data_IF_466086433789
#
_entry.id   IF_466086433789
#
_cell.length_a   1.000
_cell.length_b   1.000
_cell.length_c   1.000
_cell.angle_alpha   90.00
_cell.angle_beta   90.00
_cell.angle_gamma   90.00
#
_symmetry.space_group_name_H-M   'P 1'
#
loop_
_entity.id
_entity.type
_entity.pdbx_description
1 polymer ?
#
# COMPACT_ATOMS: atom_id res chain seq x y z
N UNK A 1 6.86 17.98 -16.21
CA UNK A 1 6.05 17.77 -15.63
C UNK A 1 6.04 16.81 -14.61
N UNK A 2 5.89 15.32 -14.89
CA UNK A 2 5.94 14.64 -13.73
C UNK A 2 7.19 14.52 -12.77
N UNK A 3 8.65 15.36 -13.35
CA UNK A 3 9.63 15.05 -12.84
C UNK A 3 9.47 16.25 -11.67
N UNK A 4 8.90 17.24 -11.78
CA UNK A 4 8.40 18.35 -10.84
C UNK A 4 7.91 17.39 -9.42
N UNK A 5 7.04 16.85 -9.92
CA UNK A 5 5.84 17.05 -8.92
C UNK A 5 6.43 15.93 -8.11
N UNK A 6 7.06 14.74 -8.66
CA UNK A 6 7.92 13.28 -7.88
C UNK A 6 8.91 14.31 -6.80
N UNK A 7 9.39 15.08 -7.42
CA UNK A 7 11.03 15.57 -6.48
C UNK A 7 10.90 15.49 -4.92
N UNK A 8 11.26 15.28 -4.27
CA UNK A 8 11.15 15.37 -2.59
C UNK A 8 12.79 14.83 -2.21
N UNK A 9 12.96 16.08 -0.71
CA UNK A 9 13.83 15.81 -0.04
C UNK A 9 14.53 14.97 0.58
N UNK A 10 13.92 13.85 0.99
CA UNK A 10 14.33 12.56 1.46
C UNK A 10 14.68 12.09 0.02
N UNK A 11 14.39 12.40 -1.13
CA UNK A 11 15.40 11.43 -2.75
C UNK A 11 16.22 12.18 -2.72
N UNK A 12 17.19 11.72 -3.07
CA UNK A 12 18.87 12.47 -3.25
C UNK A 12 18.51 12.50 -4.95
N UNK A 13 19.31 14.11 -5.56
CA UNK A 13 19.55 13.98 -6.83
C UNK A 13 20.46 12.93 -7.47
N UNK A 14 20.52 12.42 -8.62
CA UNK A 14 21.19 11.81 -8.91
C UNK A 14 22.55 12.36 -9.54
N UNK A 15 23.53 13.22 -8.54
CA UNK A 15 24.46 13.74 -8.58
C UNK A 15 25.52 12.81 -8.33
N UNK A 16 26.89 12.90 -8.08
CA UNK A 16 27.99 11.68 -7.30
C UNK A 16 28.00 12.38 -5.92
N UNK A 17 27.90 13.34 -5.69
CA UNK A 17 27.24 14.09 -4.18
C UNK A 17 26.05 13.27 -3.68
N UNK A 18 25.13 13.33 -3.95
CA UNK A 18 23.96 12.83 -3.53
C UNK A 18 23.49 14.00 -2.27
N UNK A 19 23.34 14.99 -3.22
CA UNK A 19 23.00 16.07 -2.65
C UNK A 19 21.60 15.74 -2.01
N UNK A 20 20.80 16.35 -1.00
CA UNK A 20 19.35 16.49 -0.37
C UNK A 20 18.94 17.59 -0.55
N UNK A 21 17.87 18.32 -1.79
CA UNK A 21 17.68 19.37 -1.44
C UNK A 21 16.28 19.65 -0.44
N UNK A 22 16.59 20.97 0.00
CA UNK A 22 15.13 21.62 0.99
C UNK A 22 14.29 21.94 -0.23
N UNK A 23 12.67 21.48 0.37
CA UNK A 23 11.21 21.77 -0.67
C UNK A 23 11.83 23.13 -1.40
N UNK A 24 11.76 24.24 -0.61
CA UNK A 24 11.76 25.37 -1.21
C UNK A 24 12.64 25.24 -2.16
N UNK A 25 13.83 24.55 -2.16
CA UNK A 25 14.72 25.05 -3.41
C UNK A 25 14.38 23.76 -4.37
N UNK A 26 13.87 22.80 -4.03
CA UNK A 26 12.95 22.34 -5.49
C UNK A 26 12.05 22.65 -5.58
N UNK A 27 11.31 23.87 -5.17
CA UNK A 27 9.84 24.18 -5.74
C UNK A 27 11.16 25.70 -6.77
N UNK A 28 11.49 26.04 -5.93
CA UNK A 28 12.30 27.22 -7.14
C UNK A 28 13.08 26.82 -8.39
N UNK A 29 13.56 25.80 -7.86
CA UNK A 29 13.85 25.20 -9.60
C UNK A 29 13.39 24.67 -10.41
N UNK A 30 11.98 24.22 -9.78
CA UNK A 30 10.90 23.93 -10.84
C UNK A 30 10.37 24.61 -11.03
N UNK A 31 9.97 25.70 -10.65
CA UNK A 31 9.32 26.87 -11.06
C UNK A 31 10.23 27.82 -12.40
N UNK A 32 11.42 27.72 -11.76
CA UNK A 32 12.47 28.62 -12.88
C UNK A 32 12.70 27.46 -13.99
N UNK A 33 13.41 25.90 -14.02
CA UNK A 33 12.99 25.38 -15.33
C UNK A 33 11.98 25.65 -16.38
N UNK A 34 10.52 25.43 -15.76
CA UNK A 34 9.49 25.70 -16.38
C UNK A 34 8.85 27.12 -17.18
N UNK A 35 9.62 28.17 -15.94
CA UNK A 35 9.81 29.33 -16.34
C UNK A 35 10.31 29.32 -18.02
N UNK A 36 11.85 29.26 -17.67
CA UNK A 36 12.40 29.32 -18.82
C UNK A 36 11.87 28.15 -20.02
N UNK A 37 11.61 27.64 -19.97
CA UNK A 37 10.53 26.93 -21.14
C UNK A 37 10.05 27.08 -21.46
N UNK A 38 8.96 27.70 -20.91
CA UNK A 38 7.84 28.82 -21.50
C UNK A 38 8.65 29.81 -22.21
N UNK A 39 9.52 30.56 -21.72
CA UNK A 39 9.52 32.10 -22.36
C UNK A 39 10.85 31.77 -23.93
N UNK A 40 11.40 30.23 -23.78
CA UNK A 40 12.25 30.04 -24.94
C UNK A 40 11.45 29.97 -26.16
N UNK A 41 10.46 29.22 -25.68
CA UNK A 41 9.27 28.94 -26.57
C UNK A 41 7.92 29.49 -26.92
N UNK A 42 8.14 30.96 -26.44
CA UNK A 42 6.99 31.99 -26.32
C UNK A 42 5.50 31.46 -25.58
N UNK A 43 5.11 30.63 -24.75
CA UNK A 43 4.23 30.27 -24.10
C UNK A 43 3.73 30.65 -23.19
N UNK A 44 3.97 31.90 -23.00
CA UNK A 44 3.60 33.03 -22.15
C UNK A 44 2.08 32.90 -21.58
N UNK A 45 0.81 32.56 -22.02
CA UNK A 45 0.01 31.90 -21.77
C UNK A 45 -0.45 30.71 -20.61
N UNK A 46 0.47 29.97 -21.32
CA UNK A 46 0.65 28.38 -20.61
C UNK A 46 1.15 28.54 -19.62
N UNK A 47 2.61 30.02 -19.50
CA UNK A 47 3.06 30.00 -18.02
C UNK A 47 2.33 31.03 -16.71
N UNK A 48 1.06 31.58 -16.95
CA UNK A 48 0.52 32.11 -16.47
C UNK A 48 -0.54 31.05 -15.89
N UNK A 49 -0.98 30.25 -16.75
CA UNK A 49 -2.15 29.16 -16.36
C UNK A 49 -1.47 28.35 -15.67
N UNK A 50 -0.32 27.92 -16.00
CA UNK A 50 0.62 27.03 -15.16
C UNK A 50 1.43 27.64 -13.42
N UNK A 51 1.44 28.63 -13.01
CA UNK A 51 1.53 29.65 -11.99
C UNK A 51 0.46 29.52 -11.11
N UNK A 52 -0.94 30.32 -12.12
CA UNK A 52 -1.84 30.59 -11.38
C UNK A 52 -2.52 28.85 -10.53
N UNK A 53 -2.49 27.81 -11.38
CA UNK A 53 -2.96 26.37 -11.00
C UNK A 53 -2.02 25.63 -10.50
N UNK A 54 -0.98 25.71 -10.73
CA UNK A 54 0.58 24.38 -10.17
C UNK A 54 1.41 25.41 -9.40
N UNK A 55 1.76 26.33 -10.06
CA UNK A 55 3.46 26.94 -8.89
C UNK A 55 3.14 27.73 -8.27
N UNK A 56 1.88 28.23 -8.20
CA UNK A 56 1.70 29.17 -6.99
C UNK A 56 2.12 28.38 -5.39
N UNK A 57 2.31 29.25 -4.93
CA UNK A 57 3.20 28.66 -3.32
C UNK A 57 1.61 28.05 -2.70
N UNK A 58 0.34 28.80 -2.67
CA UNK A 58 -0.95 28.42 -2.05
C UNK A 58 -1.09 26.89 -2.87
N UNK A 59 -0.59 26.97 -3.76
CA UNK A 59 -1.57 25.59 -4.67
C UNK A 59 -0.39 24.29 -4.91
N UNK A 60 1.23 24.54 -4.55
CA UNK A 60 2.28 23.62 -4.91
C UNK A 60 2.06 22.24 -3.85
N UNK A 61 1.91 22.99 -2.75
CA UNK A 61 1.33 21.94 -1.44
C UNK A 61 0.77 20.51 -2.46
N UNK A 62 -0.29 21.11 -2.75
CA UNK A 62 -1.11 20.07 -3.75
C UNK A 62 -1.31 19.26 -4.55
N UNK A 63 0.15 19.75 -5.08
CA UNK A 63 0.70 19.10 -6.46
C UNK A 63 1.82 18.47 -6.60
N UNK A 64 2.69 18.90 -5.19
CA UNK A 64 4.58 18.19 -5.00
C UNK A 64 4.28 17.85 -3.99
N UNK A 65 4.92 16.37 -3.97
CA UNK A 65 5.40 15.79 -2.53
C UNK A 65 6.46 16.22 -2.23
N UNK A 66 7.38 17.20 -2.81
CA UNK A 66 8.19 17.81 -2.04
C UNK A 66 7.69 18.64 -0.75
N UNK A 67 6.47 19.07 -0.77
CA UNK A 67 5.82 19.66 0.58
C UNK A 67 5.74 19.19 1.39
N UNK A 68 5.56 17.70 1.25
CA UNK A 68 4.95 16.59 2.19
C UNK A 68 6.42 16.04 3.29
N UNK A 69 6.12 15.72 4.19
CA UNK A 69 7.36 15.80 5.23
C UNK A 69 7.73 14.12 5.08
N UNK A 70 6.51 13.15 4.38
CA UNK A 70 6.87 11.75 4.10
C UNK A 70 6.49 11.46 2.58
N UNK A 71 7.31 10.74 2.44
CA UNK A 71 6.98 10.08 0.45
C UNK A 71 6.07 9.71 0.43
N UNK A 72 5.07 10.18 -0.07
CA UNK A 72 3.60 9.52 -0.29
C UNK A 72 3.56 7.78 -1.34
N UNK A 73 3.81 6.53 -0.95
CA UNK A 73 4.39 5.53 -2.06
C UNK A 73 3.29 5.59 -2.80
N UNK A 74 1.99 6.12 -2.62
CA UNK A 74 0.68 6.14 -3.46
C UNK A 74 0.37 7.33 -3.79
N UNK A 75 -0.04 7.79 -5.56
CA UNK A 75 -0.63 9.23 -5.42
C UNK A 75 -1.96 9.00 -4.85
N UNK A 76 -2.32 10.23 -4.49
CA UNK A 76 -4.06 9.93 -4.25
C UNK A 76 -5.47 10.00 -5.13
N UNK A 77 -4.77 10.29 -6.22
CA UNK A 77 -5.27 10.37 -7.53
C UNK A 77 -5.50 8.75 -7.61
N UNK A 78 -4.25 8.18 -7.80
CA UNK A 78 -4.31 6.61 -8.38
C UNK A 78 -5.37 6.08 -7.45
N UNK A 79 -5.23 6.20 -6.26
CA UNK A 79 -5.78 5.24 -5.31
C UNK A 79 -7.29 6.04 -5.80
N UNK A 80 -8.18 6.72 -5.52
CA UNK A 80 -9.32 7.11 -5.83
C UNK A 80 -9.99 6.57 -7.66
N UNK A 81 -9.03 6.56 -8.61
CA UNK A 81 -9.53 6.20 -10.00
C UNK A 81 -9.10 4.46 -9.68
N UNK A 82 -8.15 3.66 -9.21
CA UNK A 82 -8.35 2.72 -8.80
C UNK A 82 -9.83 2.24 -7.77
N UNK A 83 -10.05 2.81 -6.84
CA UNK A 83 -11.50 2.68 -6.20
C UNK A 83 -12.66 2.92 -6.90
N UNK A 84 -12.54 3.47 -7.83
CA UNK A 84 -13.78 3.86 -9.04
C UNK A 84 -13.52 2.71 -10.07
N UNK A 85 -12.41 2.76 -10.63
CA UNK A 85 -12.77 1.21 -11.31
C UNK A 85 -13.25 -0.06 -11.02
N UNK A 86 -12.27 -0.43 -9.42
CA UNK A 86 -12.94 -1.16 -8.80
C UNK A 86 -14.97 -1.44 -8.21
N UNK A 87 -15.80 -0.07 -8.32
CA UNK A 87 -16.58 0.49 -7.79
C UNK A 87 -17.45 -0.01 -9.32
N UNK A 88 -16.85 0.94 -10.53
CA UNK A 88 -17.73 0.33 -11.92
C UNK A 88 -17.61 -0.94 -11.99
N UNK A 89 -17.13 -1.55 -12.45
CA UNK A 89 -17.01 -3.22 -12.34
C UNK A 89 -17.69 -3.87 -11.90
N UNK A 90 -17.78 -3.76 -10.10
CA UNK A 90 -18.35 -4.75 -9.11
C UNK A 90 -19.96 -4.31 -9.30
N UNK A 91 -20.16 -2.87 -8.62
CA UNK A 91 -21.93 -2.87 -8.58
C UNK A 91 -22.54 -1.49 -9.47
N UNK A 92 -21.90 -0.53 -10.09
CA UNK A 92 -22.27 0.12 -11.24
C UNK A 92 -22.81 -0.45 -12.48
N UNK A 93 -22.11 -1.54 -12.48
CA UNK A 93 -22.06 -2.53 -13.83
C UNK A 93 -23.85 -2.42 -14.68
N UNK A 94 -24.76 -2.67 -13.51
CA UNK A 94 -25.73 -2.63 -13.35
C UNK A 94 -26.85 -1.96 -14.05
N UNK A 95 -26.09 -0.40 -13.61
CA UNK A 95 -26.81 0.91 -13.21
C UNK A 95 -26.24 1.13 -14.47
N UNK A 96 -27.15 2.26 -15.39
CA UNK A 96 -26.96 3.16 -16.84
C UNK A 96 -26.86 4.48 -16.36
N UNK A 97 -25.79 5.30 -15.78
CA UNK A 97 -26.32 6.61 -15.00
C UNK A 97 -26.53 6.42 -13.70
N UNK A 98 -26.04 6.22 -12.78
CA UNK A 98 -26.28 6.33 -11.36
C UNK A 98 -26.29 7.76 -10.65
N UNK A 99 -28.06 7.96 -10.22
CA UNK A 99 -27.47 9.23 -9.60
C UNK A 99 -26.71 9.40 -8.19
N UNK A 100 -26.34 10.46 -7.41
CA UNK A 100 -25.40 10.04 -6.59
C UNK A 100 -26.18 9.87 -5.45
N UNK A 101 -26.86 9.98 -4.71
CA UNK A 101 -27.72 9.42 -4.18
C UNK A 101 -27.55 7.97 -4.41
N UNK A 102 -27.97 7.43 -4.98
CA UNK A 102 -27.47 5.96 -4.97
C UNK A 102 -26.25 5.34 -4.73
N UNK A 103 -25.48 6.12 -5.35
CA UNK A 103 -23.89 5.83 -5.31
C UNK A 103 -23.48 6.11 -3.70
N UNK A 104 -24.29 7.05 -3.47
CA UNK A 104 -23.64 7.28 -1.92
C UNK A 104 -23.94 6.18 -0.89
N UNK A 105 -25.19 5.63 -1.39
CA UNK A 105 -26.30 4.43 -0.38
C UNK A 105 -25.42 3.20 -1.04
N UNK A 106 -24.72 3.32 -1.87
CA UNK A 106 -24.42 1.98 -2.50
C UNK A 106 -22.84 2.19 -1.81
N UNK A 107 -22.08 2.94 -1.77
CA UNK A 107 -20.48 2.85 -0.98
C UNK A 107 -21.29 2.72 0.43
N UNK A 108 -22.19 3.49 1.28
CA UNK A 108 -22.76 2.91 2.59
C UNK A 108 -22.92 1.90 2.88
N UNK A 109 -23.53 0.83 1.90
CA UNK A 109 -24.19 -0.23 2.00
C UNK A 109 -23.40 -1.72 1.73
N UNK A 110 -22.58 -1.69 0.63
CA UNK A 110 -21.49 -2.54 0.00
C UNK A 110 -20.07 -2.25 0.23
N UNK A 111 -19.49 -1.14 0.20
CA UNK A 111 -18.31 -0.36 0.23
C UNK A 111 -17.73 -0.33 1.40
N UNK A 112 -18.31 0.10 2.22
CA UNK A 112 -17.60 0.29 3.71
C UNK A 112 -17.85 -0.55 4.09
N UNK A 113 -18.77 -1.48 4.75
CA UNK A 113 -18.23 -2.76 4.78
C UNK A 113 -17.17 -3.67 4.66
N UNK A 114 -17.55 -3.80 3.61
CA UNK A 114 -16.17 -5.04 2.62
C UNK A 114 -14.94 -4.29 3.00
N UNK A 115 -14.29 -3.02 3.32
CA UNK A 115 -13.24 -2.39 3.49
C UNK A 115 -13.14 -2.34 5.40
N UNK A 116 -14.12 -2.11 5.82
CA UNK A 116 -14.14 -2.33 7.50
C UNK A 116 -13.40 -3.89 7.87
N UNK A 117 -14.24 -4.56 7.34
CA UNK A 117 -14.04 -6.50 7.01
C UNK A 117 -12.48 -6.56 7.33
N UNK A 118 -11.85 -6.12 5.66
CA UNK A 118 -10.74 -6.01 5.52
C UNK A 118 -9.54 -5.67 6.54
N UNK A 119 -9.48 -4.47 7.07
CA UNK A 119 -9.05 -3.57 7.66
C UNK A 119 -8.98 -3.89 8.93
N UNK A 120 -10.11 -4.61 9.68
CA UNK A 120 -10.20 -5.20 11.18
C UNK A 120 -9.29 -6.47 10.82
N UNK A 121 -9.63 -7.24 9.79
CA UNK A 121 -8.86 -8.52 9.46
C UNK A 121 -6.81 -8.21 9.67
N UNK A 122 -7.03 -6.93 9.31
CA UNK A 122 -5.31 -6.40 9.30
C UNK A 122 -5.12 -6.28 10.23
N UNK A 123 -5.75 -5.39 11.23
CA UNK A 123 -5.82 -4.93 12.29
C UNK A 123 -5.81 -5.74 13.46
N UNK A 124 -6.32 -7.22 13.25
CA UNK A 124 -6.78 -7.79 14.38
C UNK A 124 -8.25 -7.52 14.99
N UNK A 125 -8.41 -6.26 15.10
CA UNK A 125 -9.71 -5.92 15.55
C UNK A 125 -11.13 -7.22 15.76
N UNK A 126 -11.29 -8.14 15.06
CA UNK A 126 -12.05 -9.27 15.20
C UNK A 126 -11.43 -10.15 16.08
N UNK A 127 -10.33 -10.36 16.03
CA UNK A 127 -9.71 -11.34 17.26
C UNK A 127 -9.57 -10.89 18.73
N UNK A 128 -10.46 -10.34 19.53
CA UNK A 128 -10.59 -10.02 20.90
C UNK A 128 -10.73 -11.26 21.67
N UNK A 129 -9.68 -11.91 21.90
CA UNK A 129 -10.03 -13.14 22.47
C UNK A 129 -9.62 -14.83 21.83
N UNK A 130 -9.24 -14.89 20.61
CA UNK A 130 -9.20 -15.82 19.45
C UNK A 130 -7.67 -15.77 19.04
N UNK A 131 -7.24 -16.41 19.28
CA UNK A 131 -5.41 -16.94 18.49
C UNK A 131 -5.93 -16.90 16.58
N UNK A 132 -5.06 -16.28 16.11
CA UNK A 132 -4.49 -15.85 14.96
C UNK A 132 -4.47 -17.18 14.15
N UNK A 133 -5.40 -17.49 13.38
CA UNK A 133 -5.16 -18.14 12.07
C UNK A 133 -3.98 -18.29 11.44
N UNK A 134 -2.88 -18.99 11.87
CA UNK A 134 -1.63 -19.23 11.69
C UNK A 134 -1.66 -19.91 10.01
N UNK A 135 -1.30 -18.84 9.36
CA UNK A 135 -0.77 -19.69 7.55
C UNK A 135 -0.62 -20.63 6.90
N UNK A 136 -0.72 -21.66 5.87
CA UNK A 136 -0.41 -22.94 5.98
C UNK A 136 1.04 -23.31 6.54
N UNK A 137 1.86 -22.19 5.78
CA UNK A 137 3.50 -22.23 6.16
C UNK A 137 3.72 -22.44 7.59
N UNK A 138 3.19 -21.09 8.27
CA UNK A 138 3.53 -20.65 9.44
C UNK A 138 3.03 -21.76 10.38
N UNK A 139 2.04 -22.88 10.30
CA UNK A 139 1.62 -24.13 10.68
C UNK A 139 2.36 -25.09 10.97
N UNK A 140 2.97 -25.49 9.24
CA UNK A 140 4.14 -26.48 9.12
C UNK A 140 5.43 -25.83 9.97
N UNK A 141 5.48 -24.68 9.95
CA UNK A 141 6.65 -24.13 10.55
C UNK A 141 6.99 -24.30 12.33
N UNK A 142 5.32 -23.95 12.98
CA UNK A 142 5.17 -24.05 14.07
C UNK A 142 5.37 -25.95 14.70
N UNK A 143 4.88 -26.68 13.59
CA UNK A 143 4.99 -28.13 14.47
C UNK A 143 6.71 -28.31 14.22
N UNK A 144 7.18 -28.06 13.21
CA UNK A 144 8.58 -28.11 12.97
C UNK A 144 9.34 -27.87 14.30
N UNK A 145 8.80 -26.81 14.48
CA UNK A 145 9.37 -25.81 15.55
C UNK A 145 9.17 -26.50 17.33
N UNK A 146 7.86 -27.11 17.07
CA UNK A 146 7.48 -27.49 18.60
C UNK A 146 8.12 -29.19 18.30
N UNK A 147 8.46 -29.84 17.25
CA UNK A 147 9.14 -31.11 17.07
C UNK A 147 10.42 -31.05 18.08
N UNK A 148 11.37 -29.62 17.22
CA UNK A 148 12.46 -29.35 18.08
C UNK A 148 12.89 -29.15 19.12
N UNK A 149 11.46 -28.21 20.48
CA UNK A 149 11.45 -28.02 21.55
C UNK A 149 11.48 -29.33 21.96
N UNK A 150 11.45 -30.63 22.21
CA UNK A 150 11.09 -31.66 22.81
C UNK A 150 12.44 -32.38 22.67
N UNK A 151 12.81 -32.33 24.25
CA UNK A 151 14.10 -33.13 24.96
C UNK A 151 14.29 -33.98 23.88
N UNK A 152 15.93 -34.70 23.45
CA UNK A 152 15.84 -35.91 22.77
C UNK A 152 15.70 -37.09 23.58
N UNK A 153 15.39 -37.27 24.76
CA UNK A 153 15.15 -38.46 25.84
C UNK A 153 13.36 -38.81 24.93
N UNK A 154 12.62 -37.79 24.65
CA UNK A 154 11.09 -37.66 24.63
C UNK A 154 10.89 -38.70 22.93
N UNK A 155 11.88 -38.21 22.10
CA UNK A 155 11.89 -38.63 20.49
C UNK A 155 12.25 -39.97 20.91
N UNK A 156 13.22 -40.59 21.58
CA UNK A 156 13.84 -41.84 21.44
C UNK A 156 12.92 -42.51 22.20
N UNK A 157 11.85 -42.21 23.25
CA UNK A 157 11.12 -42.92 23.89
C UNK A 157 9.99 -43.16 22.60
N UNK A 158 9.31 -41.92 22.38
CA UNK A 158 8.67 -42.25 21.01
C UNK A 158 8.76 -43.01 19.74
N UNK A 159 9.91 -43.27 19.39
CA UNK A 159 10.05 -44.26 18.17
C UNK A 159 10.36 -45.57 18.95
N UNK A 160 10.86 -45.74 20.00
CA UNK A 160 10.37 -46.91 20.77
C UNK A 160 9.18 -47.60 21.02
N UNK A 161 8.52 -46.66 21.37
CA UNK A 161 6.53 -47.16 21.70
C UNK A 161 6.41 -47.61 20.11
N UNK A 162 6.46 -46.80 18.66
CA UNK A 162 6.39 -46.98 17.64
C UNK A 162 6.46 -48.11 17.10
N UNK A 163 7.94 -48.43 17.16
CA UNK A 163 8.42 -49.95 17.01
C UNK A 163 7.51 -50.67 17.16
N UNK A 164 7.62 -50.98 18.98
CA UNK A 164 6.63 -51.79 19.67
C UNK A 164 5.15 -52.30 19.26
N UNK A 165 4.32 -50.67 18.91
CA UNK A 165 3.18 -50.89 18.61
C UNK A 165 2.85 -51.79 16.97
N UNK A 166 4.33 -51.31 16.01
CA UNK A 166 4.52 -51.81 14.80
C UNK A 166 4.80 -53.37 14.83
N UNK A 167 5.46 -53.70 15.88
CA UNK A 167 5.56 -55.52 16.29
C UNK A 167 4.43 -56.02 16.91
N UNK A 168 3.54 -55.28 17.37
CA UNK A 168 2.26 -55.73 17.69
C UNK A 168 1.22 -55.84 16.96
N UNK A 169 1.61 -55.02 15.63
CA UNK A 169 0.28 -55.37 14.64
C UNK A 169 0.68 -56.30 13.71
N UNK A 170 1.96 -56.47 13.72
CA UNK A 170 2.84 -57.88 12.67
C UNK A 170 2.59 -58.76 13.21
N UNK A 171 2.26 -59.31 14.53
CA UNK A 171 2.16 -60.39 15.54
C UNK A 171 0.10 -60.38 15.32
N UNK A 172 -0.02 -59.70 14.85
CA UNK A 172 -1.84 -60.20 14.69
C UNK A 172 -2.17 -60.23 13.54
N UNK A 173 -1.57 -60.40 12.56
CA UNK A 173 -1.63 -61.60 11.24
C UNK A 173 -1.35 -62.49 11.26
#
# INVERSE_FOLDING_TARGET
FHHHACQHPLIPLNDNQNMRLTAAKIHEGAVKNMYLYCQENGLSQVWAYLWNCWYCPDKWPLRACSAADTISVLHTTMIIEGFWNKLKHSTLHTFNQPCLDLLIHLIMTQVIPIVNNKLDYHLDWWQIGQPKQLAPWQANLKKIWADYSKSDEAHRTEKEQLIIGNIQKSKAW
#
